data_IF_955860219122
#
_entry.id   IF_955860219122
#
_cell.length_a   1.000
_cell.length_b   1.000
_cell.length_c   1.000
_cell.angle_alpha   90.00
_cell.angle_beta   90.00
_cell.angle_gamma   90.00
#
_symmetry.space_group_name_H-M   'P 1'
#
loop_
_entity.id
_entity.type
_entity.pdbx_description
1 polymer ?
#
# COMPACT_ATOMS: atom_id res chain seq x y z
N UNK A 1 -2.41 -70.11 -53.21
CA UNK A 1 -2.83 -69.01 -52.99
C UNK A 1 -2.44 -68.64 -51.31
N UNK A 2 -1.16 -67.98 -51.16
CA UNK A 2 -1.26 -67.79 -50.25
C UNK A 2 -1.89 -66.14 -49.69
N UNK A 3 -2.30 -66.09 -48.28
CA UNK A 3 -2.88 -65.04 -48.16
C UNK A 3 -1.56 -64.08 -46.78
N UNK A 4 -1.38 -63.22 -47.23
CA UNK A 4 -0.54 -62.23 -46.25
C UNK A 4 -1.41 -61.72 -45.01
N UNK A 5 -1.45 -62.03 -43.96
CA UNK A 5 -1.88 -61.37 -42.96
C UNK A 5 -0.83 -60.29 -42.85
N UNK A 6 -1.86 -58.63 -42.92
CA UNK A 6 -0.85 -57.37 -42.49
C UNK A 6 -1.47 -57.03 -41.29
N UNK A 7 -0.39 -57.12 -40.65
CA UNK A 7 -0.72 -56.49 -38.87
C UNK A 7 -0.38 -55.20 -39.06
N UNK A 8 -1.08 -54.50 -39.02
CA UNK A 8 -1.30 -53.02 -38.30
C UNK A 8 -1.28 -52.91 -36.92
N UNK A 9 0.39 -52.51 -36.52
CA UNK A 9 0.46 -52.18 -35.40
C UNK A 9 0.37 -50.86 -35.09
N UNK A 10 -1.09 -50.52 -34.15
CA UNK A 10 -1.58 -49.43 -33.92
C UNK A 10 -1.13 -48.51 -32.74
N UNK A 11 0.41 -48.07 -32.54
CA UNK A 11 0.63 -46.64 -31.58
C UNK A 11 -0.15 -46.27 -30.67
N UNK A 12 -0.51 -46.19 -30.16
CA UNK A 12 -1.80 -45.69 -29.01
C UNK A 12 -0.50 -44.62 -28.29
N UNK A 13 -0.75 -43.12 -28.67
CA UNK A 13 -0.38 -42.06 -28.66
C UNK A 13 -0.66 -41.56 -27.24
N UNK A 14 -0.44 -41.77 -26.31
CA UNK A 14 -0.31 -41.34 -24.95
C UNK A 14 -0.43 -39.90 -24.69
N UNK A 15 -1.31 -38.92 -25.37
CA UNK A 15 -0.90 -37.27 -24.95
C UNK A 15 -1.29 -37.41 -23.38
N UNK A 16 -0.42 -37.05 -22.97
CA UNK A 16 -0.15 -36.50 -21.22
C UNK A 16 -0.44 -35.52 -21.10
N UNK A 17 -2.22 -35.17 -21.12
CA UNK A 17 -2.01 -33.71 -20.40
C UNK A 17 -1.64 -33.33 -19.26
N UNK A 18 -0.60 -32.47 -19.51
CA UNK A 18 -0.36 -31.74 -18.03
C UNK A 18 -0.95 -30.88 -17.55
N UNK A 19 -2.40 -31.11 -17.00
CA UNK A 19 -3.26 -30.14 -16.51
C UNK A 19 -1.89 -29.14 -15.67
N UNK A 20 -2.09 -28.06 -16.28
CA UNK A 20 -1.87 -26.65 -15.78
C UNK A 20 -2.44 -26.27 -14.45
N UNK A 21 -2.42 -26.70 -13.34
CA UNK A 21 -2.73 -25.96 -12.10
C UNK A 21 -2.61 -24.65 -11.82
N UNK A 22 -3.38 -23.49 -13.00
CA UNK A 22 -3.25 -22.20 -12.42
C UNK A 22 -3.96 -22.07 -11.25
N UNK A 23 -3.50 -21.35 -10.44
CA UNK A 23 -3.95 -21.53 -9.06
C UNK A 23 -4.87 -20.15 -9.16
N UNK A 24 -5.90 -20.48 -9.37
CA UNK A 24 -6.77 -19.29 -9.69
C UNK A 24 -7.58 -18.94 -8.36
N UNK A 25 -6.80 -17.97 -7.95
CA UNK A 25 -7.36 -17.36 -6.46
C UNK A 25 -9.19 -16.85 -6.70
N UNK A 26 -9.69 -17.73 -6.72
CA UNK A 26 -11.38 -17.22 -6.96
C UNK A 26 -11.45 -16.09 -5.80
N UNK A 27 -12.51 -15.17 -6.70
CA UNK A 27 -13.33 -14.31 -6.15
C UNK A 27 -14.91 -14.23 -6.53
N UNK A 28 -15.40 -14.39 -5.32
CA UNK A 28 -17.29 -14.39 -5.57
C UNK A 28 -17.94 -13.36 -5.32
N UNK A 29 -18.53 -13.16 -6.23
CA UNK A 29 -19.12 -11.96 -5.78
C UNK A 29 -20.58 -12.64 -5.47
N UNK A 30 -21.10 -12.27 -4.56
CA UNK A 30 -22.66 -12.38 -4.53
C UNK A 30 -23.14 -11.40 -3.04
N UNK A 31 -24.80 -10.77 -3.21
CA UNK A 31 -25.05 -9.78 -3.23
C UNK A 31 -24.55 -9.04 -2.93
N UNK A 32 -23.75 -8.22 -3.94
CA UNK A 32 -23.12 -7.03 -4.16
C UNK A 32 -21.67 -7.42 -2.87
N UNK A 33 -21.26 -8.44 -2.76
CA UNK A 33 -20.43 -8.43 -1.78
C UNK A 33 -18.99 -9.21 -1.99
N UNK A 34 -17.93 -8.74 -2.49
CA UNK A 34 -17.18 -9.68 -2.68
C UNK A 34 -16.23 -10.47 -1.52
N UNK A 35 -16.14 -11.89 -1.69
CA UNK A 35 -15.75 -12.66 -0.95
C UNK A 35 -14.14 -13.40 -1.27
N UNK A 36 -13.46 -13.15 -0.86
CA UNK A 36 -12.22 -13.53 -1.40
C UNK A 36 -11.90 -15.45 -0.75
N UNK A 37 -11.73 -15.92 -1.62
CA UNK A 37 -11.72 -17.31 -1.27
C UNK A 37 -10.25 -17.79 -1.07
N UNK A 38 -9.73 -19.03 0.23
CA UNK A 38 -8.29 -19.42 0.21
C UNK A 38 -8.53 -20.12 -1.18
N UNK A 39 -7.03 -20.66 -1.23
CA UNK A 39 -6.48 -21.49 -1.58
C UNK A 39 -5.81 -22.87 -1.11
N UNK A 40 -5.46 -24.32 -1.32
CA UNK A 40 -5.22 -25.13 -0.55
C UNK A 40 -4.35 -24.86 0.49
N UNK A 41 -3.31 -23.63 0.32
CA UNK A 41 -2.66 -23.28 1.13
C UNK A 41 -3.08 -22.21 2.01
N UNK A 42 -3.90 -21.76 2.00
CA UNK A 42 -4.32 -20.99 2.73
C UNK A 42 -4.31 -19.28 2.63
N UNK A 43 -3.50 -19.14 1.37
CA UNK A 43 -3.06 -17.86 0.39
C UNK A 43 -4.59 -17.38 -0.11
N UNK A 44 -4.89 -16.11 -0.20
CA UNK A 44 -5.86 -15.35 -0.83
C UNK A 44 -5.27 -14.02 -1.11
N UNK A 45 -6.03 -13.59 -2.12
CA UNK A 45 -5.75 -12.41 -2.50
C UNK A 45 -5.82 -11.27 -1.69
N UNK A 46 -4.93 -10.12 -1.83
CA UNK A 46 -4.90 -9.29 -0.65
C UNK A 46 -6.67 -8.26 -0.94
N UNK A 47 -7.23 -8.15 0.12
CA UNK A 47 -8.21 -7.35 0.49
C UNK A 47 -7.70 -5.94 0.51
N UNK A 48 -8.17 -4.81 -0.30
CA UNK A 48 -7.86 -3.66 -0.27
C UNK A 48 -8.91 -2.81 -0.06
N UNK A 49 -9.80 -3.63 0.84
CA UNK A 49 -10.59 -2.61 1.23
C UNK A 49 -10.52 -1.33 1.96
N UNK A 50 -9.66 -1.90 2.81
CA UNK A 50 -8.74 -1.50 3.73
C UNK A 50 -7.93 -0.52 3.62
N UNK A 51 -7.74 0.04 2.44
CA UNK A 51 -6.93 1.01 2.01
C UNK A 51 -7.29 2.36 2.28
N UNK A 52 -7.08 3.52 2.74
CA UNK A 52 -7.59 4.42 2.66
C UNK A 52 -7.59 5.26 3.87
N UNK A 53 -8.36 6.24 4.68
CA UNK A 53 -8.04 7.09 5.61
C UNK A 53 -8.30 5.98 6.60
N UNK A 54 -7.90 6.04 8.05
CA UNK A 54 -8.56 5.02 9.21
C UNK A 54 -9.15 3.68 8.24
N UNK A 55 -8.40 3.24 7.48
CA UNK A 55 -8.74 2.03 7.03
C UNK A 55 -10.17 1.63 6.58
N UNK A 56 -10.15 2.86 5.67
CA UNK A 56 -12.18 3.33 5.18
C UNK A 56 -12.74 3.28 5.80
N UNK A 57 -12.58 3.65 7.34
CA UNK A 57 -13.64 3.30 8.30
C UNK A 57 -14.30 4.95 8.23
N UNK A 58 -13.86 5.72 7.88
CA UNK A 58 -13.70 7.21 8.24
C UNK A 58 -13.89 8.13 7.15
N UNK A 59 -15.16 9.18 6.99
CA UNK A 59 -14.29 10.14 5.90
C UNK A 59 -12.88 10.72 6.16
N UNK A 60 -12.36 11.50 5.06
CA UNK A 60 -11.49 11.98 4.96
C UNK A 60 -11.57 13.04 5.74
N UNK A 61 -11.40 13.53 7.09
CA UNK A 61 -11.46 15.18 7.68
C UNK A 61 -11.44 16.23 6.80
N UNK A 62 -12.68 17.13 6.73
CA UNK A 62 -12.19 18.42 6.68
C UNK A 62 -11.81 19.76 7.52
N UNK A 63 -10.20 19.55 7.33
CA UNK A 63 -9.66 20.04 7.91
C UNK A 63 -9.35 22.50 7.60
N UNK A 64 -9.26 23.55 8.72
CA UNK A 64 -9.45 24.07 8.41
C UNK A 64 -7.97 25.11 7.28
N UNK A 65 -8.46 25.39 6.20
CA UNK A 65 -7.30 26.16 5.65
C UNK A 65 -6.77 27.19 6.36
N UNK A 66 -5.21 27.38 6.43
CA UNK A 66 -4.59 28.17 7.31
C UNK A 66 -3.68 29.11 6.47
N UNK A 67 -3.24 28.54 5.00
CA UNK A 67 -2.00 29.04 4.23
C UNK A 67 -3.24 28.50 2.88
N UNK A 68 -3.59 29.66 2.01
CA UNK A 68 -3.82 29.62 0.41
C UNK A 68 -2.19 30.24 -0.22
N UNK A 69 -2.25 29.16 -1.31
CA UNK A 69 -1.05 29.40 -1.95
C UNK A 69 -1.58 29.61 -3.64
N UNK A 70 -1.87 30.86 -4.25
CA UNK A 70 -2.12 30.81 -5.38
C UNK A 70 -1.21 30.52 -6.32
N UNK A 71 -1.46 30.63 -7.62
CA UNK A 71 -0.64 29.82 -8.84
C UNK A 71 -0.28 30.71 -9.26
N UNK A 72 1.31 30.40 -9.75
CA UNK A 72 2.20 31.02 -10.15
C UNK A 72 2.78 30.44 -11.15
N UNK A 73 3.67 31.16 -12.18
CA UNK A 73 4.31 30.47 -13.08
C UNK A 73 5.64 30.29 -12.73
N UNK A 74 6.55 29.14 -13.06
CA UNK A 74 7.59 29.24 -12.61
C UNK A 74 7.92 28.12 -11.60
N UNK A 75 8.94 27.95 -11.20
CA UNK A 75 9.20 26.74 -9.58
C UNK A 75 8.41 27.38 -8.20
N UNK A 76 7.21 26.51 -8.00
CA UNK A 76 6.85 26.70 -7.16
C UNK A 76 7.46 25.56 -5.78
N UNK A 77 8.80 24.62 -5.68
CA UNK A 77 8.91 24.51 -4.87
C UNK A 77 8.94 25.11 -3.07
N UNK A 78 9.92 25.76 -3.25
CA UNK A 78 10.10 26.77 -2.37
C UNK A 78 8.88 27.31 -1.54
N UNK A 79 8.02 27.95 -2.39
CA UNK A 79 6.78 28.67 -1.96
C UNK A 79 5.83 27.29 -1.14
N UNK A 80 5.65 26.45 -1.95
CA UNK A 80 5.06 25.40 -1.11
C UNK A 80 5.81 24.52 -0.28
N UNK A 81 7.02 24.48 -0.06
CA UNK A 81 7.83 24.20 1.28
C UNK A 81 7.34 24.88 2.52
N UNK A 82 7.55 26.46 2.19
CA UNK A 82 7.21 27.25 3.54
C UNK A 82 5.92 27.60 3.55
N UNK A 83 5.26 27.31 2.82
CA UNK A 83 3.51 26.96 3.13
C UNK A 83 3.76 25.86 4.17
N UNK A 84 4.30 24.73 3.96
CA UNK A 84 4.13 23.71 4.66
C UNK A 84 4.97 23.94 6.22
N UNK A 85 5.64 24.61 5.67
CA UNK A 85 6.75 24.70 7.01
C UNK A 85 6.33 25.63 8.19
N UNK A 86 5.58 26.77 7.43
CA UNK A 86 4.56 27.52 8.49
C UNK A 86 3.28 26.58 9.10
N UNK A 87 2.54 25.76 8.59
CA UNK A 87 1.45 25.08 9.39
C UNK A 87 2.43 24.26 9.79
N UNK A 88 3.27 23.88 9.34
CA UNK A 88 4.13 22.48 10.32
C UNK A 88 4.50 23.08 11.56
N UNK A 89 4.80 24.61 12.21
CA UNK A 89 5.08 25.30 13.37
C UNK A 89 4.07 25.37 14.24
N UNK A 90 3.02 25.71 13.58
CA UNK A 90 1.46 25.68 14.33
C UNK A 90 1.18 24.46 15.48
N UNK A 91 0.86 25.49 16.45
CA UNK A 91 0.13 23.78 17.40
C UNK A 91 -0.69 23.20 16.81
N UNK A 92 -0.92 21.52 16.90
CA UNK A 92 -2.50 20.93 16.47
C UNK A 92 -3.41 21.46 17.64
N UNK A 93 -4.30 21.21 16.75
CA UNK A 93 -5.86 21.35 17.46
C UNK A 93 -5.64 19.91 18.67
N UNK A 94 -7.07 20.14 19.09
CA UNK A 94 -7.74 18.70 19.52
C UNK A 94 -7.74 17.26 19.13
N UNK A 95 -8.14 17.78 17.65
CA UNK A 95 -8.16 16.44 17.14
C UNK A 95 -6.34 15.89 15.90
N UNK A 96 -5.61 17.00 16.71
CA UNK A 96 -4.23 16.55 16.36
C UNK A 96 -4.09 17.29 14.61
N UNK A 97 -4.88 18.26 14.31
CA UNK A 97 -4.37 18.76 13.05
C UNK A 97 -4.19 20.25 13.69
N UNK A 98 -2.84 20.70 12.89
CA UNK A 98 -2.63 22.14 12.13
C UNK A 98 -3.04 22.94 11.03
N UNK A 99 -3.53 22.31 10.72
CA UNK A 99 -4.58 22.82 9.38
C UNK A 99 -3.90 22.43 7.90
N UNK A 100 -4.55 23.06 6.95
CA UNK A 100 -4.30 22.84 5.55
C UNK A 100 -3.41 23.94 4.88
N UNK A 101 -2.90 23.84 3.55
CA UNK A 101 -2.51 24.11 2.82
C UNK A 101 -3.04 23.86 1.79
N UNK A 102 -3.79 25.01 1.29
CA UNK A 102 -4.76 24.92 0.41
C UNK A 102 -4.38 25.42 -0.86
N UNK A 103 -3.74 24.95 -2.02
CA UNK A 103 -3.64 25.41 -3.37
C UNK A 103 -4.43 25.46 -4.19
N UNK A 104 -4.34 27.23 -4.96
CA UNK A 104 -5.20 27.29 -5.88
C UNK A 104 -5.13 26.35 -7.18
N UNK A 105 -5.91 26.47 -8.34
CA UNK A 105 -5.75 26.14 -9.25
C UNK A 105 -5.02 26.47 -10.07
N UNK A 106 -4.55 25.54 -11.36
CA UNK A 106 -3.10 26.09 -12.34
C UNK A 106 -2.42 24.59 -11.97
N UNK A 107 -1.50 24.35 -13.09
CA UNK A 107 0.05 23.67 -12.90
C UNK A 107 0.70 24.27 -12.23
N UNK A 108 1.30 23.83 -10.94
CA UNK A 108 2.20 24.12 -10.35
C UNK A 108 3.19 23.47 -10.55
N UNK A 109 4.65 24.01 -11.26
CA UNK A 109 5.86 23.14 -11.32
C UNK A 109 6.40 22.99 -10.42
N UNK A 110 7.45 22.40 -10.08
CA UNK A 110 8.22 21.95 -8.88
C UNK A 110 9.95 21.04 -9.62
N UNK A 111 10.81 22.11 -9.30
CA UNK A 111 11.95 21.38 -9.63
C UNK A 111 12.49 20.50 -8.77
N UNK A 112 11.63 20.55 -7.39
CA UNK A 112 12.51 19.86 -6.21
C UNK A 112 11.35 18.88 -5.68
N UNK A 113 11.75 18.39 -4.30
CA UNK A 113 10.58 17.54 -3.97
C UNK A 113 10.11 18.45 -2.50
N UNK A 114 8.87 18.13 -2.47
CA UNK A 114 8.49 18.43 -1.19
C UNK A 114 8.59 17.76 -0.09
N UNK A 115 8.71 18.49 1.42
CA UNK A 115 8.72 17.62 2.36
C UNK A 115 7.49 17.59 3.28
N UNK A 116 6.72 16.79 4.21
CA UNK A 116 5.94 16.79 5.28
C UNK A 116 6.39 15.75 6.23
N UNK A 117 7.17 16.24 7.20
CA UNK A 117 7.59 16.23 8.31
C UNK A 117 7.21 16.01 9.51
N UNK A 118 6.11 16.92 9.77
CA UNK A 118 5.35 17.17 11.29
C UNK A 118 3.75 16.63 10.88
N UNK A 119 3.26 15.63 11.66
CA UNK A 119 1.67 15.36 12.04
C UNK A 119 0.60 16.62 12.16
N UNK A 120 -0.32 16.03 11.49
CA UNK A 120 -1.72 16.63 11.45
C UNK A 120 -1.43 18.06 10.28
N UNK A 121 -0.66 18.04 9.45
CA UNK A 121 -0.68 18.95 8.19
C UNK A 121 -1.40 18.47 7.00
N UNK A 122 -2.07 19.30 6.57
CA UNK A 122 -2.93 18.78 5.23
C UNK A 122 -2.39 19.56 3.79
N UNK A 123 -2.06 18.76 3.10
CA UNK A 123 -1.78 19.57 1.78
C UNK A 123 -3.08 19.40 0.94
N UNK A 124 -3.69 20.67 0.15
CA UNK A 124 -4.42 19.85 -0.94
C UNK A 124 -4.92 20.79 -1.74
N UNK A 125 -5.70 20.57 -2.99
CA UNK A 125 -6.38 21.57 -3.96
C UNK A 125 -7.13 21.99 -3.97
N UNK A 126 -7.95 23.12 -4.56
CA UNK A 126 -9.23 23.75 -4.22
C UNK A 126 -9.83 22.53 -5.14
N UNK A 127 -9.51 22.44 -6.34
CA UNK A 127 -9.88 21.46 -7.25
C UNK A 127 -9.38 20.01 -7.62
N UNK A 128 -9.69 18.92 -7.82
CA UNK A 128 -9.06 17.63 -7.66
C UNK A 128 -8.87 17.72 -9.18
N UNK A 129 -9.50 18.15 -10.54
CA UNK A 129 -8.98 18.29 -11.63
C UNK A 129 -8.23 19.16 -12.14
N UNK A 130 -8.15 20.48 -11.61
CA UNK A 130 -7.20 21.83 -11.79
C UNK A 130 -6.57 22.04 -11.29
N UNK A 131 -6.38 21.49 -9.79
CA UNK A 131 -5.03 21.82 -9.42
C UNK A 131 -3.98 20.46 -9.43
N UNK A 132 -2.59 21.25 -9.88
CA UNK A 132 -2.17 19.91 -10.80
C UNK A 132 -0.66 20.31 -9.92
N UNK A 133 0.02 19.29 -9.29
CA UNK A 133 1.58 19.36 -9.01
C UNK A 133 2.24 18.46 -10.39
N UNK A 134 3.20 19.16 -10.86
CA UNK A 134 4.09 18.54 -11.61
C UNK A 134 5.45 18.73 -11.30
N UNK A 135 6.10 17.36 -11.17
CA UNK A 135 7.99 17.62 -11.22
C UNK A 135 8.34 17.32 -12.49
N UNK A 136 9.29 18.53 -12.42
CA UNK A 136 10.25 19.01 -13.62
C UNK A 136 11.71 18.04 -13.15
N UNK A 137 12.45 17.79 -14.40
CA UNK A 137 13.56 17.00 -14.30
C UNK A 137 13.87 15.85 -14.36
N UNK A 138 14.79 15.07 -14.67
CA UNK A 138 14.97 13.60 -14.96
C UNK A 138 15.49 12.91 -13.74
N UNK A 139 15.40 13.05 -12.77
CA UNK A 139 15.40 12.41 -11.17
C UNK A 139 14.49 11.60 -11.22
N UNK A 140 14.66 10.47 -10.17
CA UNK A 140 13.55 9.81 -9.98
C UNK A 140 13.44 9.85 -8.77
N UNK A 141 13.67 10.60 -7.70
CA UNK A 141 13.08 11.39 -6.06
C UNK A 141 11.36 10.99 -6.37
N UNK A 142 10.75 11.08 -5.52
CA UNK A 142 9.84 11.52 -5.56
C UNK A 142 9.25 12.86 -5.37
N UNK A 143 7.74 13.36 -6.03
CA UNK A 143 7.48 14.52 -5.49
C UNK A 143 7.27 14.79 -4.16
N UNK A 144 6.36 13.90 -3.97
CA UNK A 144 6.19 14.39 -1.85
C UNK A 144 6.51 13.21 -0.77
N UNK A 145 7.48 13.71 -0.54
CA UNK A 145 8.00 12.99 1.05
C UNK A 145 7.10 13.32 2.44
N UNK A 146 6.56 12.10 2.96
CA UNK A 146 6.37 12.23 3.68
C UNK A 146 6.72 11.41 4.95
N UNK A 147 7.27 11.93 5.72
CA UNK A 147 8.12 11.34 6.64
C UNK A 147 8.20 11.34 8.19
N UNK A 148 7.90 10.08 8.98
CA UNK A 148 8.49 10.32 10.38
C UNK A 148 9.80 10.34 10.82
N UNK A 149 9.51 10.54 12.34
CA UNK A 149 11.15 9.62 13.01
C UNK A 149 11.01 8.64 13.57
N UNK A 150 11.83 7.73 13.40
CA UNK A 150 12.24 6.74 13.99
C UNK A 150 12.38 6.48 15.21
N UNK A 151 11.17 6.26 15.60
CA UNK A 151 11.06 6.35 17.20
C UNK A 151 10.78 5.34 17.57
N UNK A 152 11.20 4.28 17.00
CA UNK A 152 10.46 2.90 17.07
C UNK A 152 11.36 2.23 18.75
N UNK A 153 11.01 1.68 19.57
CA UNK A 153 11.53 1.38 21.12
C UNK A 153 10.61 -0.12 20.91
N UNK A 154 11.24 -1.02 20.15
CA UNK A 154 11.16 -2.35 20.37
C UNK A 154 11.33 -2.79 22.15
N UNK A 155 10.10 -3.06 22.38
CA UNK A 155 9.81 -3.43 23.93
C UNK A 155 10.31 -5.68 23.94
N UNK A 156 9.61 -5.95 22.91
CA UNK A 156 10.02 -7.74 22.98
C UNK A 156 9.72 -8.16 21.54
N UNK A 157 10.56 -9.14 21.43
CA UNK A 157 10.83 -10.16 20.14
C UNK A 157 10.10 -11.55 20.16
N UNK A 158 9.11 -11.93 19.52
CA UNK A 158 8.66 -12.96 19.46
C UNK A 158 8.60 -13.62 18.61
N UNK A 159 9.20 -15.18 18.53
CA UNK A 159 9.22 -15.82 17.21
C UNK A 159 7.80 -16.26 17.05
N UNK A 160 7.37 -16.46 15.67
CA UNK A 160 6.69 -16.83 14.46
C UNK A 160 6.82 -18.23 14.80
N UNK A 161 5.23 -19.24 15.23
CA UNK A 161 6.08 -20.62 15.01
C UNK A 161 5.67 -21.50 14.06
N UNK A 162 4.61 -20.38 13.48
CA UNK A 162 3.94 -21.46 12.10
C UNK A 162 5.29 -21.66 10.88
N UNK A 163 4.96 -22.56 10.99
CA UNK A 163 6.08 -23.65 9.49
C UNK A 163 6.27 -22.54 8.01
N UNK A 164 4.59 -22.41 7.84
CA UNK A 164 3.88 -21.31 6.76
C UNK A 164 2.85 -20.05 7.36
N UNK A 165 3.30 -18.95 6.45
CA UNK A 165 2.21 -18.02 6.78
C UNK A 165 2.01 -17.59 5.92
N UNK A 166 0.63 -17.71 5.49
CA UNK A 166 0.05 -17.61 4.42
C UNK A 166 0.01 -16.35 3.93
N UNK A 167 -0.31 -16.16 2.46
CA UNK A 167 -0.73 -14.77 1.64
C UNK A 167 -1.68 -14.15 2.28
N UNK A 168 -1.91 -12.58 2.77
CA UNK A 168 -2.95 -11.92 3.45
C UNK A 168 -3.43 -12.55 4.69
N UNK A 169 -2.15 -13.57 5.36
CA UNK A 169 -3.01 -14.28 6.67
C UNK A 169 -3.11 -13.00 7.84
N UNK A 170 -4.09 -13.00 8.65
CA UNK A 170 -4.93 -12.15 10.04
C UNK A 170 -4.25 -12.21 10.89
N UNK A 171 -3.79 -14.19 11.08
CA UNK A 171 -3.62 -14.35 12.68
C UNK A 171 -1.99 -15.04 12.33
N UNK A 172 -1.52 -14.98 12.96
CA UNK A 172 0.40 -15.43 13.46
C UNK A 172 0.42 -16.31 15.04
N UNK A 173 0.57 -17.45 14.68
CA UNK A 173 0.98 -18.22 15.80
C UNK A 173 2.99 -17.76 16.55
N UNK A 174 2.02 -17.71 17.65
CA UNK A 174 3.35 -16.72 18.42
C UNK A 174 3.85 -17.73 19.88
N UNK A 175 5.20 -17.55 20.94
CA UNK A 175 5.31 -18.05 21.66
C UNK A 175 4.08 -17.58 23.20
N UNK A 176 3.99 -18.50 23.53
CA UNK A 176 2.93 -18.73 24.62
C UNK A 176 3.56 -18.18 26.20
N UNK A 177 2.93 -16.71 26.79
CA UNK A 177 3.93 -16.10 27.58
C UNK A 177 3.90 -14.77 27.13
N UNK A 178 3.81 -14.25 26.27
CA UNK A 178 3.63 -12.88 25.58
C UNK A 178 2.31 -11.79 26.19
N UNK A 179 2.59 -10.85 26.84
CA UNK A 179 1.26 -9.54 27.15
C UNK A 179 0.81 -8.95 26.11
N UNK A 180 0.79 -9.67 24.72
CA UNK A 180 0.36 -8.62 23.61
C UNK A 180 -1.41 -8.28 24.31
N UNK A 181 -1.51 -7.05 24.03
CA UNK A 181 -2.80 -6.57 23.95
C UNK A 181 -3.71 -6.15 22.51
N UNK A 182 -5.13 -5.80 23.20
CA UNK A 182 -5.81 -5.06 21.94
C UNK A 182 -5.05 -3.87 21.26
N UNK A 183 -4.75 -3.44 20.38
CA UNK A 183 -4.45 -1.71 19.73
C UNK A 183 -2.73 -2.13 20.53
N UNK A 184 -2.24 -2.78 20.78
CA UNK A 184 -0.72 -3.20 20.49
C UNK A 184 0.46 -2.67 19.21
N UNK A 185 1.00 -2.01 18.82
CA UNK A 185 1.23 -2.14 17.50
C UNK A 185 2.66 -3.12 17.48
N UNK A 186 2.70 -3.66 16.54
CA UNK A 186 3.59 -4.97 16.47
C UNK A 186 4.44 -4.57 14.63
N UNK A 187 5.86 -5.47 14.75
CA UNK A 187 6.46 -5.01 13.89
C UNK A 187 6.58 -6.28 12.96
N UNK A 188 6.10 -7.43 11.68
CA UNK A 188 6.64 -8.67 11.70
C UNK A 188 8.01 -8.30 10.52
N UNK A 189 8.82 -9.04 11.00
CA UNK A 189 9.78 -8.87 9.94
C UNK A 189 10.08 -10.27 9.96
N UNK A 190 10.20 -10.67 8.49
CA UNK A 190 11.23 -11.56 7.91
C UNK A 190 12.83 -11.66 7.74
N UNK A 191 13.43 -12.35 8.48
CA UNK A 191 14.74 -11.78 7.95
C UNK A 191 15.08 -12.68 6.82
N UNK A 192 16.53 -12.06 5.83
CA UNK A 192 16.63 -12.69 4.49
C UNK A 192 17.75 -13.71 5.12
N UNK A 193 17.36 -14.70 4.66
CA UNK A 193 18.20 -16.26 5.10
C UNK A 193 19.24 -16.42 3.18
N UNK A 194 20.06 -17.32 3.78
CA UNK A 194 20.55 -17.54 2.69
C UNK A 194 20.18 -18.14 1.34
N UNK A 195 19.00 -18.58 1.97
CA UNK A 195 18.21 -19.67 1.20
C UNK A 195 17.09 -18.44 -0.39
N UNK A 196 17.57 -17.38 0.34
CA UNK A 196 17.14 -16.33 -0.60
C UNK A 196 17.44 -15.73 -1.95
N UNK A 197 19.19 -16.42 -1.76
CA UNK A 197 20.16 -15.77 -2.74
C UNK A 197 20.12 -17.08 -4.07
#
# INVERSE_FOLDING_TARGET
MKIQVRTILLGLLSIGFVQSYAQTFALQVKNDQITYLNDDRGNRILDFSTCGYKSSEQDIPSVRNVVFVPWKAGDNTARIQRAIDYVASLTPDASGFRGAVLLDQGEFSLSGSIRISASGIVLRGTDKEKTILLKKGVDRGALIYMEGMDDLNVQDTLKVFSHYVPVNARTLEVASGVSLKKGDRVMVTRPSGKEWI
#
